data_IF_656289564693
#
_entry.id   IF_656289564693
#
_cell.length_a   1.000
_cell.length_b   1.000
_cell.length_c   1.000
_cell.angle_alpha   90.00
_cell.angle_beta   90.00
_cell.angle_gamma   90.00
#
_symmetry.space_group_name_H-M   'P 1'
#
loop_
_entity.id
_entity.type
_entity.pdbx_description
1 polymer ?
#
# COMPACT_ATOMS: atom_id res chain seq x y z
N UNK A 1 -48.74 -12.31 31.65
CA UNK A 1 -47.82 -13.26 31.68
C UNK A 1 -46.35 -12.63 30.34
N UNK A 2 -45.94 -11.37 30.32
CA UNK A 2 -45.00 -11.07 29.57
C UNK A 2 -44.15 -11.98 29.01
N UNK A 3 -44.08 -12.40 27.46
CA UNK A 3 -42.73 -13.80 27.17
C UNK A 3 -41.87 -12.74 26.76
N UNK A 4 -40.56 -12.94 27.43
CA UNK A 4 -39.48 -12.21 27.07
C UNK A 4 -38.79 -12.24 25.30
N UNK A 5 -39.31 -11.61 24.76
CA UNK A 5 -38.19 -11.64 23.33
C UNK A 5 -36.55 -11.96 23.65
N UNK A 6 -36.15 -13.50 23.47
CA UNK A 6 -34.91 -13.57 23.05
C UNK A 6 -34.00 -13.09 21.95
N UNK A 7 -33.87 -11.87 21.42
CA UNK A 7 -32.80 -11.56 20.33
C UNK A 7 -31.48 -11.74 20.26
N UNK A 8 -31.07 -13.21 20.11
CA UNK A 8 -29.69 -13.69 19.60
C UNK A 8 -28.72 -12.18 18.86
N UNK A 9 -28.38 -11.44 19.58
CA UNK A 9 -26.81 -10.48 19.03
C UNK A 9 -26.40 -11.24 19.41
N UNK A 10 -26.22 -11.78 17.94
CA UNK A 10 -24.91 -12.36 17.89
C UNK A 10 -24.05 -11.11 16.67
N UNK A 11 -23.06 -10.13 17.93
CA UNK A 11 -22.23 -9.06 17.54
C UNK A 11 -21.34 -9.52 16.16
N UNK A 12 -21.47 -9.12 14.98
CA UNK A 12 -20.57 -9.61 13.94
C UNK A 12 -19.48 -9.69 14.07
N UNK A 13 -18.82 -10.55 14.59
CA UNK A 13 -17.22 -9.99 14.84
C UNK A 13 -16.17 -9.88 13.66
N UNK A 14 -16.36 -8.17 14.31
CA UNK A 14 -15.09 -7.46 13.02
C UNK A 14 -13.83 -8.60 12.88
N UNK A 15 -13.72 -9.29 11.96
CA UNK A 15 -12.75 -9.86 11.09
C UNK A 15 -11.84 -8.32 10.92
N UNK A 16 -10.96 -8.38 12.05
CA UNK A 16 -9.61 -7.40 11.33
C UNK A 16 -8.76 -7.83 10.35
N UNK A 17 -9.14 -7.09 9.17
CA UNK A 17 -8.93 -7.41 7.96
C UNK A 17 -6.79 -7.64 8.02
N UNK A 18 -6.40 -8.68 7.86
CA UNK A 18 -5.34 -8.90 7.55
C UNK A 18 -4.48 -8.06 6.23
N UNK A 19 -3.10 -7.99 5.79
CA UNK A 19 -2.72 -7.76 4.69
C UNK A 19 -2.66 -8.89 3.83
N UNK A 20 -3.21 -8.86 2.60
CA UNK A 20 -3.72 -10.00 1.95
C UNK A 20 -2.62 -9.72 0.77
N UNK A 21 -2.30 -9.02 0.09
CA UNK A 21 -1.13 -8.51 -0.97
C UNK A 21 -0.32 -7.99 -0.93
N UNK A 22 1.02 -7.65 -1.34
CA UNK A 22 2.07 -6.44 -1.41
C UNK A 22 1.76 -6.73 -3.07
N UNK A 23 2.17 -5.37 -3.94
CA UNK A 23 2.49 -5.27 -5.36
C UNK A 23 3.43 -4.02 -5.48
N UNK A 24 4.66 -4.49 -6.16
CA UNK A 24 5.39 -2.91 -6.32
C UNK A 24 5.87 -3.05 -8.14
N UNK A 25 5.35 -1.60 -8.46
CA UNK A 25 5.09 -1.39 -9.82
C UNK A 25 6.14 -0.46 -10.79
N UNK A 26 7.34 -0.83 -10.93
CA UNK A 26 8.17 0.03 -11.88
C UNK A 26 7.07 0.63 -13.22
N UNK A 27 7.40 2.23 -13.12
CA UNK A 27 7.05 3.01 -14.04
C UNK A 27 8.37 4.05 -14.87
N UNK A 28 8.32 4.52 -15.73
CA UNK A 28 8.92 5.18 -16.53
C UNK A 28 7.59 6.67 -16.29
N UNK A 29 8.14 7.69 -15.66
CA UNK A 29 7.63 8.66 -15.15
C UNK A 29 7.72 9.83 -16.32
N UNK A 30 8.63 9.59 -17.68
CA UNK A 30 8.99 10.26 -18.99
C UNK A 30 7.31 10.21 -19.64
N UNK A 31 7.39 8.63 -19.52
CA UNK A 31 6.27 8.38 -20.55
C UNK A 31 4.84 8.73 -19.95
N UNK A 32 4.49 9.61 -19.02
CA UNK A 32 3.87 10.31 -18.10
C UNK A 32 2.91 11.71 -18.81
N UNK A 33 1.79 11.77 -19.77
CA UNK A 33 1.74 13.72 -20.11
C UNK A 33 2.10 14.36 -18.87
N UNK A 34 2.29 15.29 -19.34
CA UNK A 34 2.36 16.79 -18.29
C UNK A 34 3.30 16.34 -16.63
N UNK A 35 4.29 15.39 -16.73
CA UNK A 35 5.36 15.76 -16.11
C UNK A 35 7.00 16.41 -16.21
N UNK A 36 6.95 17.50 -16.18
CA UNK A 36 8.02 18.35 -16.60
C UNK A 36 9.32 18.15 -15.44
N UNK A 37 9.51 17.13 -14.88
CA UNK A 37 10.45 17.11 -13.76
C UNK A 37 11.89 16.40 -14.73
N UNK A 38 13.10 17.18 -15.21
CA UNK A 38 14.12 16.43 -15.52
C UNK A 38 15.16 15.26 -14.91
N UNK A 39 14.82 14.98 -13.51
CA UNK A 39 15.36 14.09 -12.50
C UNK A 39 14.81 13.10 -12.32
N UNK A 40 13.97 12.37 -12.72
CA UNK A 40 12.78 11.01 -12.35
C UNK A 40 12.94 10.15 -13.64
N UNK A 41 13.82 9.49 -13.53
CA UNK A 41 14.26 8.46 -14.64
C UNK A 41 12.73 7.18 -14.45
N UNK A 42 13.02 6.63 -13.22
CA UNK A 42 12.54 5.47 -12.53
C UNK A 42 11.69 5.78 -11.37
N UNK A 43 10.51 5.33 -11.54
CA UNK A 43 9.65 5.55 -10.39
C UNK A 43 9.04 4.10 -10.07
N UNK A 44 8.83 3.85 -8.74
CA UNK A 44 8.16 2.57 -8.26
C UNK A 44 6.78 3.45 -7.53
N UNK A 45 5.88 2.47 -7.54
CA UNK A 45 4.81 2.37 -6.92
C UNK A 45 4.38 1.40 -6.04
N UNK A 46 4.44 1.17 -4.51
CA UNK A 46 4.29 -0.07 -3.79
C UNK A 46 2.58 0.27 -3.57
N UNK A 47 2.07 -0.93 -3.78
CA UNK A 47 0.34 -1.12 -3.04
C UNK A 47 0.60 -2.07 -1.83
N UNK A 48 -0.34 -1.80 -0.96
CA UNK A 48 -0.37 -2.72 0.18
C UNK A 48 -2.49 -3.12 0.09
N UNK A 49 -2.47 -4.06 0.14
CA UNK A 49 -4.15 -4.76 0.13
C UNK A 49 -4.22 -5.61 1.41
N UNK A 50 -5.97 -4.69 2.28
CA UNK A 50 -5.97 -5.01 3.13
C UNK A 50 -7.85 -5.48 2.93
N UNK A 51 -8.36 -6.67 2.91
CA UNK A 51 -9.78 -6.40 2.66
C UNK A 51 -10.03 -5.71 0.86
N UNK A 52 -10.88 -5.45 1.07
CA UNK A 52 -11.62 -3.81 -0.19
C UNK A 52 -10.67 -2.73 0.10
N UNK A 53 -9.71 -2.51 0.97
CA UNK A 53 -8.62 -1.23 0.89
C UNK A 53 -7.62 -1.51 0.23
N UNK A 54 -6.82 -0.56 -0.32
CA UNK A 54 -5.91 -0.40 -0.97
C UNK A 54 -5.07 0.91 -0.35
N UNK A 55 -3.94 0.85 0.32
CA UNK A 55 -2.69 2.08 0.48
C UNK A 55 -1.53 1.80 -0.56
N UNK A 56 -1.34 2.85 -0.96
CA UNK A 56 -0.25 3.07 -1.71
C UNK A 56 1.37 4.15 -1.48
N UNK A 57 2.38 3.76 -2.13
CA UNK A 57 3.18 4.67 -1.96
C UNK A 57 4.46 4.49 -2.87
N UNK A 58 4.52 6.28 -3.01
CA UNK A 58 5.77 6.37 -4.68
C UNK A 58 6.58 6.81 -4.03
N UNK A 59 8.10 6.18 -4.69
CA UNK A 59 9.26 6.38 -4.63
C UNK A 59 10.41 6.23 -5.83
N UNK A 60 11.19 7.03 -5.46
CA UNK A 60 12.41 6.89 -6.65
C UNK A 60 13.48 5.59 -6.77
N UNK A 61 13.14 5.41 -7.75
CA UNK A 61 14.37 4.07 -8.01
C UNK A 61 15.82 5.10 -7.75
N UNK A 62 16.54 3.53 -7.08
CA UNK A 62 18.08 4.11 -7.61
C UNK A 62 18.51 4.10 -8.77
N UNK A 63 19.30 4.69 -9.56
CA UNK A 63 19.62 4.95 -11.12
C UNK A 63 20.27 3.88 -11.55
N UNK A 64 20.69 3.22 -10.61
CA UNK A 64 21.52 2.01 -10.42
C UNK A 64 20.96 0.90 -10.31
N UNK A 65 19.78 0.51 -9.87
CA UNK A 65 19.14 -1.02 -9.66
C UNK A 65 18.68 -1.52 -11.32
N UNK A 66 19.28 -3.10 -11.17
CA UNK A 66 19.05 -3.96 -12.17
C UNK A 66 17.42 -4.48 -11.84
N UNK A 67 16.38 -4.82 -12.42
CA UNK A 67 15.72 -5.45 -12.16
C UNK A 67 15.97 -6.70 -10.88
N UNK A 68 16.75 -7.27 -11.03
CA UNK A 68 16.99 -8.37 -10.44
C UNK A 68 17.52 -7.92 -9.10
N UNK A 69 18.04 -6.43 -8.49
CA UNK A 69 18.57 -6.07 -7.30
C UNK A 69 17.44 -5.19 -6.83
N UNK A 70 15.51 -5.25 -7.42
CA UNK A 70 14.85 -4.66 -7.34
C UNK A 70 14.11 -5.30 -6.28
N UNK A 71 14.03 -6.99 -6.45
CA UNK A 71 13.69 -8.07 -5.77
C UNK A 71 14.00 -8.00 -4.73
N UNK A 72 15.48 -8.67 -4.64
CA UNK A 72 15.75 -8.01 -3.11
C UNK A 72 15.79 -7.41 -2.52
N UNK A 73 15.69 -6.09 -2.93
CA UNK A 73 15.21 -4.69 -2.38
C UNK A 73 13.93 -5.08 -1.60
N UNK A 74 13.49 -5.26 -2.28
CA UNK A 74 11.74 -5.13 -1.51
C UNK A 74 11.19 -6.36 -0.96
N UNK A 75 12.26 -7.56 -0.97
CA UNK A 75 12.02 -8.45 -0.11
C UNK A 75 11.62 -8.75 0.97
N UNK A 76 12.34 -7.28 1.72
CA UNK A 76 12.03 -7.08 3.31
C UNK A 76 10.30 -7.07 3.84
N UNK A 77 9.26 -6.55 2.67
CA UNK A 77 8.28 -6.20 3.21
C UNK A 77 7.19 -7.39 2.84
N UNK A 78 7.66 -8.48 2.93
CA UNK A 78 7.63 -10.08 2.88
C UNK A 78 6.80 -10.36 4.25
N UNK A 79 7.19 -9.45 4.77
CA UNK A 79 7.25 -9.78 6.33
C UNK A 79 6.04 -9.26 6.65
N UNK A 80 5.34 -8.33 5.50
CA UNK A 80 4.14 -7.28 6.44
C UNK A 80 3.16 -8.65 5.97
N UNK A 81 2.94 -9.36 4.90
CA UNK A 81 1.88 -10.36 5.09
C UNK A 81 1.15 -11.10 5.82
N UNK A 82 -0.14 -10.93 5.96
CA UNK A 82 -0.78 -11.78 6.94
C UNK A 82 -0.84 -11.15 8.54
N UNK A 83 -0.23 -9.82 7.99
CA UNK A 83 -0.04 -8.93 9.75
C UNK A 83 -1.63 -8.44 9.53
N UNK A 84 -1.83 -7.56 10.89
CA UNK A 84 -3.41 -6.55 10.67
C UNK A 84 -1.99 -5.20 10.80
N UNK A 85 -3.69 -4.26 10.08
CA UNK A 85 -3.03 -3.27 10.17
C UNK A 85 -1.72 -2.38 11.53
N UNK A 86 -2.25 -2.82 12.45
CA UNK A 86 -1.54 -2.56 13.63
C UNK A 86 -0.60 -3.00 14.45
N UNK A 87 -0.33 -4.34 13.93
CA UNK A 87 0.90 -5.30 13.51
C UNK A 87 2.11 -5.16 12.50
N UNK A 88 1.53 -4.54 11.42
CA UNK A 88 2.48 -4.19 10.78
C UNK A 88 2.56 -2.71 11.09
N UNK A 89 1.87 -2.24 11.86
CA UNK A 89 2.95 -0.81 12.36
C UNK A 89 3.75 -0.80 13.43
N UNK A 90 3.42 -1.92 14.13
CA UNK A 90 4.63 -2.07 14.78
C UNK A 90 6.01 -3.08 14.47
N UNK A 91 5.34 -4.00 13.80
CA UNK A 91 7.02 -4.62 12.85
C UNK A 91 7.38 -3.47 11.54
N UNK A 92 6.73 -2.79 11.22
CA UNK A 92 7.59 -1.51 10.78
C UNK A 92 9.31 -1.01 11.76
N UNK A 93 8.15 -0.18 12.88
CA UNK A 93 9.43 0.45 13.82
C UNK A 93 10.08 -0.41 14.39
N UNK A 94 9.79 -1.81 14.41
CA UNK A 94 11.00 -2.66 15.02
C UNK A 94 12.14 -2.73 13.47
N UNK A 95 11.91 -2.78 12.23
CA UNK A 95 12.70 -3.10 11.83
C UNK A 95 12.84 -1.67 10.76
N UNK A 96 12.87 -0.88 11.46
CA UNK A 96 13.57 0.60 10.76
C UNK A 96 14.72 0.95 11.05
N UNK A 97 15.65 0.07 11.80
CA UNK A 97 17.23 0.44 11.41
C UNK A 97 17.61 -0.59 10.08
N UNK A 98 17.64 -1.90 9.99
CA UNK A 98 17.52 -2.82 9.16
C UNK A 98 16.98 -2.87 7.87
N UNK A 99 15.87 -2.22 7.57
CA UNK A 99 15.07 -1.66 6.47
C UNK A 99 16.05 -0.62 6.14
N UNK A 100 16.52 0.58 6.68
CA UNK A 100 16.94 1.46 6.81
C UNK A 100 15.68 2.70 6.12
N UNK A 101 16.17 3.86 6.14
CA UNK A 101 15.30 5.40 6.03
C UNK A 101 14.22 5.31 4.61
N UNK A 102 14.53 5.15 3.94
CA UNK A 102 13.71 4.58 2.17
C UNK A 102 12.92 3.73 2.24
N UNK A 103 12.90 2.35 2.83
CA UNK A 103 12.04 0.88 2.89
C UNK A 103 11.15 1.70 4.03
N UNK A 104 11.35 1.51 4.61
CA UNK A 104 10.67 1.93 6.20
C UNK A 104 9.50 3.38 5.68
N UNK A 105 9.91 4.22 5.10
CA UNK A 105 9.11 5.33 4.69
C UNK A 105 7.71 4.80 3.41
N UNK A 106 8.21 4.25 2.91
CA UNK A 106 7.58 3.82 1.94
C UNK A 106 6.70 2.56 2.60
N UNK A 107 7.03 1.73 3.52
CA UNK A 107 5.86 0.49 4.07
C UNK A 107 5.13 1.55 5.11
N UNK A 108 5.41 2.51 5.43
CA UNK A 108 4.13 3.85 6.40
C UNK A 108 3.86 3.97 5.44
N UNK A 109 3.93 5.19 4.60
CA UNK A 109 3.44 5.84 3.43
C UNK A 109 1.86 5.03 3.13
N UNK A 110 2.22 3.90 2.53
CA UNK A 110 1.57 3.15 2.42
C UNK A 110 0.49 2.13 3.22
N UNK A 111 1.02 2.46 4.69
CA UNK A 111 0.34 2.53 5.57
C UNK A 111 -0.87 3.37 6.28
N UNK A 112 -0.04 4.22 6.00
CA UNK A 112 -1.02 5.43 6.34
C UNK A 112 -1.98 5.57 5.23
N UNK A 113 -1.75 6.00 3.94
CA UNK A 113 -2.69 5.81 2.92
C UNK A 113 -3.84 4.60 3.00
N UNK A 114 -3.50 3.46 3.18
CA UNK A 114 -4.59 2.20 3.46
C UNK A 114 -5.66 2.67 4.90
N UNK A 115 -5.09 3.15 5.88
CA UNK A 115 -5.93 3.61 7.08
C UNK A 115 -6.79 4.52 6.48
N UNK A 116 -6.20 5.49 5.87
CA UNK A 116 -6.86 7.11 5.42
C UNK A 116 -8.13 6.26 4.46
N UNK A 117 -7.82 5.31 3.37
CA UNK A 117 -8.77 4.33 2.94
C UNK A 117 -9.79 3.38 3.58
N UNK A 118 -9.47 3.35 5.05
CA UNK A 118 -10.62 2.34 5.43
C UNK A 118 -11.37 3.61 6.57
N UNK A 119 -10.70 4.95 6.60
CA UNK A 119 -11.50 5.36 7.70
C UNK A 119 -12.29 6.95 6.71
N UNK A 120 -12.11 6.71 5.30
CA UNK A 120 -12.68 7.46 4.67
C UNK A 120 -14.42 7.90 4.83
N UNK A 121 -14.40 9.48 4.48
CA UNK A 121 -16.21 9.45 4.49
C UNK A 121 -16.54 10.20 3.01
N UNK A 122 -17.41 10.47 2.70
CA UNK A 122 -18.09 10.60 1.41
C UNK A 122 -17.41 11.84 0.53
N UNK A 123 -17.17 12.82 1.54
CA UNK A 123 -15.85 13.78 0.85
C UNK A 123 -14.46 13.51 0.35
N UNK A 124 -13.93 12.55 1.61
CA UNK A 124 -12.30 12.59 1.41
C UNK A 124 -12.86 11.24 0.36
N UNK A 125 -13.77 10.45 -0.24
CA UNK A 125 -13.91 9.53 -1.12
C UNK A 125 -13.44 9.91 -2.58
N UNK A 126 -13.99 11.50 -2.98
CA UNK A 126 -13.90 11.52 -4.41
C UNK A 126 -12.69 12.04 -4.37
N UNK A 127 -11.35 12.44 -3.60
CA UNK A 127 -9.97 12.99 -3.64
C UNK A 127 -9.33 11.26 -3.69
N UNK A 128 -9.70 10.41 -2.86
CA UNK A 128 -9.24 9.04 -2.41
C UNK A 128 -9.46 8.30 -4.39
N UNK A 129 -10.57 8.55 -4.79
CA UNK A 129 -10.95 7.91 -6.04
C UNK A 129 -10.10 8.17 -7.13
N UNK A 130 -9.68 9.63 -7.02
CA UNK A 130 -9.11 10.30 -8.18
C UNK A 130 -7.46 9.98 -7.74
N UNK A 131 -7.23 9.78 -6.52
CA UNK A 131 -5.42 9.24 -6.85
C UNK A 131 -5.71 7.61 -7.09
N UNK A 132 -6.44 6.88 -6.36
CA UNK A 132 -6.42 5.26 -6.66
C UNK A 132 -6.32 5.37 -8.89
N UNK A 133 -7.33 5.96 -8.80
CA UNK A 133 -7.65 6.14 -10.43
C UNK A 133 -6.33 6.33 -10.82
N UNK A 134 -5.20 7.37 -10.58
CA UNK A 134 -4.18 7.64 -11.13
C UNK A 134 -3.13 6.55 -11.18
N UNK A 135 -3.31 6.04 -9.85
CA UNK A 135 -2.44 4.69 -9.33
C UNK A 135 -2.29 3.29 -10.30
N UNK A 136 -3.91 3.81 -10.45
CA UNK A 136 -4.44 2.20 -11.39
C UNK A 136 -4.53 2.59 -12.55
N UNK A 137 -3.85 3.86 -13.59
CA UNK A 137 -3.10 4.05 -14.26
C UNK A 137 -1.92 3.47 -14.48
N UNK A 138 -1.00 3.90 -13.53
CA UNK A 138 0.08 3.86 -13.61
C UNK A 138 0.57 2.36 -13.81
N UNK A 139 -0.39 2.02 -12.41
CA UNK A 139 0.11 0.36 -13.07
C UNK A 139 -0.24 -0.44 -14.11
N UNK A 140 -1.63 0.26 -15.03
CA UNK A 140 -1.56 -0.05 -16.28
C UNK A 140 -0.21 0.47 -17.57
N UNK A 141 0.52 1.24 -17.25
CA UNK A 141 1.73 1.63 -17.74
C UNK A 141 2.98 1.35 -17.40
N UNK A 142 2.80 0.19 -16.10
CA UNK A 142 3.99 -0.06 -15.49
C UNK A 142 5.65 -1.37 -16.98
N UNK A 143 6.38 -0.99 -16.55
CA UNK A 143 7.66 -1.34 -17.00
C UNK A 143 7.78 -2.81 -16.59
N UNK A 144 7.76 -3.21 -15.31
CA UNK A 144 8.02 -4.44 -14.51
C UNK A 144 6.96 -4.51 -13.32
N UNK A 145 6.58 -5.76 -12.81
CA UNK A 145 5.11 -5.93 -12.01
C UNK A 145 5.73 -7.42 -11.34
N UNK A 146 5.64 -6.13 -9.76
CA UNK A 146 6.29 -7.85 -8.88
C UNK A 146 4.82 -7.74 -7.75
N UNK A 147 4.42 -9.45 -7.73
CA UNK A 147 3.37 -9.25 -6.52
C UNK A 147 3.76 -10.71 -5.63
N UNK A 148 4.04 -10.29 -4.46
CA UNK A 148 4.17 -11.40 -3.52
C UNK A 148 2.51 -11.35 -2.04
#
# INVERSE_FOLDING_TARGET
MALAYMGNNSEPAYQTEAISSMEIIRYDSRRLPYLTEENRHYCGLFKITCGTAHGFAEFDLPQESAPEDLITWISVFTVLKELTVEQAKTCIADHEQDWGMERTRIAEEALADLQLMQEADEELHSIISSRSLVRSFLMEYGLTYYSF
#
